data_IF_023473208148
#
_entry.id   IF_023473208148
#
_cell.length_a   1.000
_cell.length_b   1.000
_cell.length_c   1.000
_cell.angle_alpha   90.00
_cell.angle_beta   90.00
_cell.angle_gamma   90.00
#
_symmetry.space_group_name_H-M   'P 1'
#
loop_
_entity.id
_entity.type
_entity.pdbx_description
1 polymer ?
#
# COMPACT_ATOMS: atom_id res chain seq x y z
N UNK A 1 8.41 -3.67 -7.55
CA UNK A 1 7.91 -4.20 -6.84
C UNK A 1 6.62 -5.33 -7.76
N UNK A 2 6.20 -6.16 -7.76
CA UNK A 2 5.47 -6.91 -8.86
C UNK A 2 4.10 -7.34 -7.61
N UNK A 3 3.55 -7.73 -8.95
CA UNK A 3 1.87 -8.19 -7.81
C UNK A 3 2.32 -9.33 -7.01
N UNK A 4 3.23 -10.44 -7.49
CA UNK A 4 3.07 -11.78 -7.27
C UNK A 4 3.76 -11.36 -5.75
N UNK A 5 4.77 -11.00 -5.36
CA UNK A 5 5.60 -10.60 -4.35
C UNK A 5 4.58 -10.00 -3.36
N UNK A 6 3.17 -8.97 -3.61
CA UNK A 6 2.53 -8.79 -2.85
C UNK A 6 1.48 -9.71 -2.43
N UNK A 7 1.14 -10.69 -3.02
CA UNK A 7 0.16 -11.85 -3.04
C UNK A 7 1.29 -12.61 -1.83
N UNK A 8 2.66 -12.90 -1.97
CA UNK A 8 3.24 -13.55 -1.48
C UNK A 8 3.08 -13.41 0.04
N UNK A 9 3.68 -11.78 0.19
CA UNK A 9 3.40 -11.59 1.53
C UNK A 9 2.34 -11.33 2.41
N UNK A 10 1.33 -11.37 1.52
CA UNK A 10 -0.28 -11.43 2.21
C UNK A 10 -0.88 -12.81 2.49
N UNK A 11 -0.17 -13.97 1.97
CA UNK A 11 0.09 -14.87 2.37
C UNK A 11 0.90 -15.27 3.73
N UNK A 12 1.78 -14.59 4.03
CA UNK A 12 2.68 -14.85 4.66
C UNK A 12 1.78 -13.99 5.88
N UNK A 13 1.63 -13.07 5.78
CA UNK A 13 0.62 -12.47 6.94
C UNK A 13 -0.35 -13.49 7.58
N UNK A 14 -0.91 -14.08 7.19
CA UNK A 14 -1.90 -14.69 6.76
C UNK A 14 -1.49 -16.18 7.39
N UNK A 15 -0.56 -16.61 7.18
CA UNK A 15 -0.25 -17.90 8.09
C UNK A 15 0.49 -17.05 9.16
N UNK A 16 1.22 -16.26 9.75
CA UNK A 16 1.51 -15.78 10.84
C UNK A 16 0.31 -14.91 11.40
N UNK A 17 -0.95 -14.97 11.36
CA UNK A 17 -2.10 -14.34 11.58
C UNK A 17 -1.93 -13.46 12.29
N UNK A 18 -0.98 -12.54 11.05
CA UNK A 18 -0.90 -11.12 11.44
C UNK A 18 -2.08 -10.44 10.80
N UNK A 19 -3.38 -10.44 11.23
CA UNK A 19 -4.49 -9.79 10.56
C UNK A 19 -4.33 -7.92 9.92
N UNK A 20 -3.84 -7.46 11.03
CA UNK A 20 -3.45 -6.24 10.59
C UNK A 20 -2.73 -6.03 9.36
N UNK A 21 -1.45 -6.61 9.16
CA UNK A 21 -0.67 -6.49 8.05
C UNK A 21 -1.49 -6.82 6.89
N UNK A 22 -2.19 -8.46 6.95
CA UNK A 22 -2.62 -8.82 6.33
C UNK A 22 -3.33 -8.28 5.18
N UNK A 23 -4.23 -7.06 6.21
CA UNK A 23 -5.84 -6.25 5.83
C UNK A 23 -5.05 -5.01 4.72
N UNK A 24 -3.76 -4.60 5.52
CA UNK A 24 -2.79 -3.73 4.61
C UNK A 24 -2.46 -4.27 3.03
N UNK A 25 -1.74 -5.32 3.19
CA UNK A 25 -0.98 -5.82 2.24
C UNK A 25 -2.63 -5.89 1.07
N UNK A 26 -3.48 -6.75 1.61
CA UNK A 26 -4.88 -7.40 0.23
C UNK A 26 -5.34 -5.71 -0.07
N UNK A 27 -5.64 -4.46 0.40
CA UNK A 27 -5.60 -3.49 0.21
C UNK A 27 -4.93 -2.85 -0.69
N UNK A 28 -3.39 -3.42 -1.20
CA UNK A 28 -2.75 -3.01 -1.39
C UNK A 28 -3.25 -4.07 -3.06
N UNK A 29 -3.39 -4.84 -2.98
CA UNK A 29 -3.25 -5.57 -3.84
C UNK A 29 -4.75 -5.29 -4.91
N UNK A 30 -5.87 -4.99 -4.24
CA UNK A 30 -6.68 -4.78 -4.43
C UNK A 30 -6.84 -3.24 -5.67
N UNK A 31 -6.18 -2.92 -4.79
CA UNK A 31 -5.98 -1.41 -5.57
C UNK A 31 -4.70 -1.48 -6.67
N UNK A 32 -4.06 -2.20 -6.95
CA UNK A 32 -3.72 -2.47 -7.75
C UNK A 32 -4.25 -3.34 -8.92
N UNK A 33 -4.82 -4.32 -8.66
CA UNK A 33 -5.87 -5.50 -9.52
C UNK A 33 -6.96 -4.44 -9.98
N UNK A 34 -7.46 -3.55 -9.39
CA UNK A 34 -8.93 -2.52 -10.02
C UNK A 34 -7.71 -1.57 -10.57
N UNK A 35 -6.50 -1.14 -10.79
CA UNK A 35 -5.76 0.13 -12.02
C UNK A 35 -5.26 -1.16 -13.14
N UNK A 36 -5.35 -2.52 -12.99
CA UNK A 36 -4.92 -3.25 -13.91
C UNK A 36 -6.37 -3.24 -15.16
N UNK A 37 -7.20 -3.91 -14.13
CA UNK A 37 -8.49 -3.61 -14.99
C UNK A 37 -9.13 -2.63 -15.53
N UNK A 38 -9.11 -1.60 -14.86
CA UNK A 38 -8.94 0.47 -16.06
C UNK A 38 -8.19 0.19 -16.43
N UNK A 39 -7.30 -0.09 -16.68
CA UNK A 39 -6.21 -0.16 -17.60
C UNK A 39 -6.37 -1.38 -18.95
N UNK A 40 -7.29 -1.81 -18.75
CA UNK A 40 -7.21 -3.32 -19.36
C UNK A 40 -6.13 -4.53 -19.20
N UNK A 41 -5.09 -4.37 -18.33
CA UNK A 41 -4.30 -5.05 -18.65
C UNK A 41 -4.01 -6.00 -16.81
N UNK A 42 -5.50 -6.65 -16.43
CA UNK A 42 -5.39 -7.69 -15.61
C UNK A 42 -4.56 -8.80 -15.32
N UNK A 43 -4.03 -9.48 -16.92
CA UNK A 43 -3.53 -10.19 -16.73
C UNK A 43 -2.13 -10.30 -16.62
N UNK A 44 -2.07 -8.80 -17.16
CA UNK A 44 -0.33 -8.51 -16.95
C UNK A 44 0.13 -7.16 -16.67
N UNK A 45 0.03 -7.49 -15.14
CA UNK A 45 0.14 -6.13 -14.84
C UNK A 45 1.81 -5.78 -14.76
N UNK A 46 2.02 -4.66 -15.34
CA UNK A 46 3.67 -3.97 -15.16
C UNK A 46 4.03 -3.66 -13.87
N UNK A 47 5.22 -3.52 -13.70
CA UNK A 47 5.53 -3.48 -12.16
C UNK A 47 6.05 -1.86 -11.90
N UNK A 48 5.27 -1.25 -12.92
CA UNK A 48 5.11 0.42 -12.91
C UNK A 48 4.04 0.98 -12.39
N UNK A 49 2.79 -0.17 -12.97
CA UNK A 49 1.40 0.15 -12.41
C UNK A 49 1.54 -0.24 -10.86
N UNK A 50 2.12 -1.50 -10.58
CA UNK A 50 2.26 -1.60 -9.31
C UNK A 50 2.90 -0.30 -8.01
N UNK A 51 3.79 -0.22 -8.79
CA UNK A 51 4.55 0.92 -7.65
C UNK A 51 3.74 2.88 -7.84
N UNK A 52 3.04 2.36 -9.11
CA UNK A 52 2.29 3.64 -8.84
C UNK A 52 1.33 3.69 -7.86
N UNK A 53 0.66 2.54 -7.90
CA UNK A 53 -0.65 2.48 -7.10
C UNK A 53 -0.51 2.45 -5.61
N UNK A 54 0.79 2.18 -5.30
CA UNK A 54 1.65 1.62 -3.86
C UNK A 54 1.73 3.19 -3.28
N UNK A 55 2.55 4.09 -4.54
CA UNK A 55 2.46 5.33 -3.96
C UNK A 55 1.29 6.52 -3.56
N UNK A 56 0.68 6.13 -4.84
CA UNK A 56 -0.90 6.92 -4.63
C UNK A 56 -1.63 6.12 -3.46
N UNK A 57 -1.38 4.87 -3.11
CA UNK A 57 -2.05 4.39 -1.57
C UNK A 57 -1.27 5.23 -0.33
N UNK A 58 0.09 5.24 -0.17
CA UNK A 58 0.81 6.01 0.70
C UNK A 58 0.46 7.25 0.52
N UNK A 59 0.02 7.55 -0.28
CA UNK A 59 -0.29 9.32 -0.49
C UNK A 59 -1.96 9.75 0.60
N UNK A 60 -2.02 8.67 0.16
CA UNK A 60 -3.55 8.32 0.98
C UNK A 60 -3.53 8.34 2.03
N UNK A 61 -2.92 7.44 2.62
CA UNK A 61 -3.08 6.65 4.05
C UNK A 61 -2.09 7.58 4.61
N UNK A 62 -1.46 8.66 3.86
CA UNK A 62 -0.86 9.92 4.96
C UNK A 62 -1.88 11.12 5.01
N UNK A 63 -2.72 11.13 3.91
CA UNK A 63 -3.80 12.24 4.11
C UNK A 63 -4.80 11.69 5.24
N UNK A 64 -5.01 10.66 5.65
CA UNK A 64 -5.80 9.69 5.94
C UNK A 64 -5.67 10.10 7.76
N UNK A 65 -4.36 9.67 7.62
CA UNK A 65 -3.16 10.09 9.24
C UNK A 65 -3.75 11.72 9.40
N UNK A 66 -3.29 12.78 8.75
CA UNK A 66 -3.40 13.90 9.17
C UNK A 66 -4.47 14.47 8.85
N UNK A 67 -5.64 14.03 8.47
CA UNK A 67 -6.98 14.46 8.45
C UNK A 67 -7.79 13.47 9.93
N UNK A 68 -7.14 12.83 10.19
CA UNK A 68 -7.83 11.82 11.42
C UNK A 68 -7.88 12.87 12.90
N UNK A 69 -9.16 12.60 13.49
CA UNK A 69 -9.33 13.44 14.45
C UNK A 69 -8.84 12.34 15.77
N UNK A 70 -7.91 13.60 16.59
CA UNK A 70 -7.17 12.88 17.69
C UNK A 70 -8.22 12.74 18.55
N UNK A 71 -9.25 12.65 18.71
CA UNK A 71 -10.52 11.49 19.60
C UNK A 71 -10.38 10.67 19.35
N UNK A 72 -10.29 10.34 17.92
CA UNK A 72 -10.10 8.99 17.68
C UNK A 72 -8.87 8.31 17.35
N UNK A 73 -7.91 7.60 18.10
CA UNK A 73 -6.79 7.14 18.22
C UNK A 73 -6.97 6.22 17.82
N UNK A 74 -8.05 5.14 17.91
CA UNK A 74 -8.04 3.65 17.48
C UNK A 74 -7.93 3.97 15.96
N UNK A 75 -8.44 4.46 15.11
CA UNK A 75 -8.95 5.01 13.82
C UNK A 75 -7.08 5.44 13.40
N UNK A 76 -6.31 6.37 13.92
CA UNK A 76 -4.89 7.02 13.32
C UNK A 76 -4.48 6.12 14.08
N UNK A 77 -4.31 5.03 14.51
CA UNK A 77 -3.13 3.99 14.81
C UNK A 77 -3.59 3.02 13.63
N UNK A 78 -4.56 2.79 13.18
CA UNK A 78 -4.76 1.79 12.08
C UNK A 78 -4.30 1.65 10.91
N UNK A 79 -4.48 3.49 10.26
CA UNK A 79 -3.77 4.36 9.66
C UNK A 79 -2.21 4.51 9.50
N UNK A 80 -1.98 4.77 10.62
CA UNK A 80 -0.59 4.62 10.70
C UNK A 80 0.25 3.31 10.46
N UNK A 81 -0.26 2.50 11.10
CA UNK A 81 0.24 0.77 10.69
C UNK A 81 -0.24 0.33 9.21
N UNK A 82 -1.10 0.65 8.53
CA UNK A 82 -1.14 0.87 7.25
C UNK A 82 -0.39 1.44 6.23
N UNK A 83 -0.01 2.99 6.48
CA UNK A 83 1.08 3.65 6.16
C UNK A 83 2.30 3.04 6.30
N UNK A 84 3.04 2.62 7.46
CA UNK A 84 4.11 1.68 7.41
C UNK A 84 4.07 1.05 6.29
N UNK A 85 3.43 0.14 6.60
CA UNK A 85 2.85 -0.97 5.67
C UNK A 85 3.60 -1.02 4.35
N UNK A 86 2.62 0.05 3.77
CA UNK A 86 2.84 0.63 2.62
C UNK A 86 3.90 1.09 2.10
N UNK A 87 4.54 2.20 3.27
CA UNK A 87 5.63 2.80 2.69
C UNK A 87 7.22 1.38 2.41
N UNK A 88 6.67 -0.07 3.39
CA UNK A 88 7.73 -0.87 3.05
C UNK A 88 7.93 -1.50 1.69
N UNK A 89 6.96 -1.52 0.73
CA UNK A 89 7.11 -1.70 -0.23
C UNK A 89 6.81 -0.50 -1.39
N UNK A 90 7.09 0.62 -1.20
CA UNK A 90 6.83 1.61 -2.03
C UNK A 90 8.31 1.64 -2.67
N UNK A 91 8.71 2.61 -3.55
CA UNK A 91 9.75 2.44 -4.07
C UNK A 91 10.50 3.76 -3.72
N UNK A 92 12.03 3.05 -3.28
CA UNK A 92 12.63 4.26 -2.53
C UNK A 92 13.61 5.35 -2.88
N UNK A 93 13.27 5.37 -4.25
CA UNK A 93 14.03 6.10 -5.32
C UNK A 93 13.24 7.44 -5.08
N UNK A 94 11.71 7.28 -4.85
CA UNK A 94 11.18 8.61 -4.62
C UNK A 94 11.50 9.34 -3.61
N UNK A 95 12.10 8.92 -2.80
CA UNK A 95 12.17 9.53 -1.39
C UNK A 95 13.55 10.90 -1.55
N UNK A 96 14.35 10.07 -2.84
CA UNK A 96 15.42 11.18 -3.49
C UNK A 96 14.80 12.37 -4.21
N UNK A 97 13.61 12.09 -4.60
CA UNK A 97 13.45 13.76 -5.27
C UNK A 97 13.21 14.06 -4.06
N UNK A 98 12.70 13.95 -2.88
CA UNK A 98 12.14 14.94 -2.13
C UNK A 98 13.01 15.79 -1.80
N UNK A 99 13.81 15.20 -2.00
CA UNK A 99 15.01 15.98 -1.14
C UNK A 99 15.11 17.31 -1.49
N UNK A 100 14.65 17.25 -3.04
CA UNK A 100 15.63 18.54 -3.45
C UNK A 100 14.19 19.29 -2.96
N UNK A 101 13.57 18.71 -2.30
CA UNK A 101 12.46 19.59 -1.75
C UNK A 101 12.99 20.66 -1.07
#
# INVERSE_FOLDING_TARGET
MNIESLRKDMVAAMKAKDKPRKEAISSLVSAVKKAAIDAGCREDIPEDMVDRVILKELKTAKEQIDTCPESRADLKEEYQFRYDVISEYAPKLLSAEEVKA
#
